data_IF_789038389477
#
_entry.id   IF_789038389477
#
_cell.length_a   1.000
_cell.length_b   1.000
_cell.length_c   1.000
_cell.angle_alpha   90.00
_cell.angle_beta   90.00
_cell.angle_gamma   90.00
#
_symmetry.space_group_name_H-M   'P 1'
#
loop_
_entity.id
_entity.type
_entity.pdbx_description
1 polymer ?
#
# COMPACT_ATOMS: atom_id res chain seq x y z
N UNK A 1 27.13 -9.54 -4.61
CA UNK A 1 25.81 -10.01 -4.81
C UNK A 1 24.63 -9.68 -4.08
N UNK A 2 23.84 -8.60 -4.53
CA UNK A 2 22.52 -8.37 -3.17
C UNK A 2 21.58 -9.25 -3.39
N UNK A 3 21.22 -9.48 -1.86
CA UNK A 3 19.86 -10.45 -1.74
C UNK A 3 19.17 -11.09 -2.47
N UNK A 4 18.61 -9.56 -3.33
CA UNK A 4 17.81 -9.61 -4.32
C UNK A 4 18.05 -10.51 -5.35
N UNK A 5 19.02 -10.37 -5.66
CA UNK A 5 19.57 -10.91 -7.17
C UNK A 5 19.97 -12.56 -6.83
N UNK A 6 20.47 -12.70 -5.57
CA UNK A 6 20.76 -14.64 -4.75
C UNK A 6 19.21 -15.09 -4.85
N UNK A 7 18.08 -14.35 -4.00
CA UNK A 7 16.48 -14.84 -4.66
C UNK A 7 16.18 -15.15 -6.45
N UNK A 8 16.65 -14.04 -6.79
CA UNK A 8 16.04 -14.16 -8.66
C UNK A 8 17.00 -15.75 -8.78
N UNK A 9 17.94 -15.61 -8.61
CA UNK A 9 19.16 -17.30 -9.07
C UNK A 9 18.50 -18.09 -8.60
N UNK A 10 17.82 -18.25 -7.37
CA UNK A 10 16.93 -19.31 -7.01
C UNK A 10 15.88 -19.59 -7.68
N UNK A 11 15.13 -18.69 -7.96
CA UNK A 11 13.88 -18.89 -8.54
C UNK A 11 13.79 -19.19 -10.02
N UNK A 12 14.98 -18.59 -10.61
CA UNK A 12 15.10 -18.99 -12.18
C UNK A 12 14.65 -19.91 -12.60
N UNK A 13 15.56 -21.11 -12.01
CA UNK A 13 15.13 -22.65 -12.28
C UNK A 13 14.15 -23.20 -12.05
N UNK A 14 13.03 -22.97 -11.45
CA UNK A 14 12.12 -23.34 -11.07
C UNK A 14 10.43 -22.53 -11.49
N UNK A 15 11.14 -21.62 -12.31
CA UNK A 15 9.76 -20.58 -12.96
C UNK A 15 9.01 -21.51 -13.41
N UNK A 16 9.69 -22.09 -13.96
CA UNK A 16 8.27 -23.22 -15.08
C UNK A 16 7.81 -24.02 -14.77
N UNK A 17 8.38 -25.07 -13.50
CA UNK A 17 7.81 -25.88 -12.53
C UNK A 17 6.57 -25.17 -11.63
N UNK A 18 5.21 -25.25 -11.49
CA UNK A 18 4.44 -24.77 -10.88
C UNK A 18 4.32 -24.84 -9.51
N UNK A 19 4.58 -26.98 -9.27
CA UNK A 19 4.38 -27.38 -8.36
C UNK A 19 5.77 -26.44 -7.16
N UNK A 20 7.12 -26.87 -7.99
CA UNK A 20 8.74 -26.26 -7.43
C UNK A 20 8.36 -25.18 -6.57
N UNK A 21 7.90 -24.23 -7.54
CA UNK A 21 8.14 -23.06 -6.74
C UNK A 21 6.81 -23.04 -6.30
N UNK A 22 5.44 -23.02 -6.17
CA UNK A 22 4.43 -22.84 -4.96
C UNK A 22 5.01 -23.46 -3.65
N UNK A 23 6.24 -24.78 -4.19
CA UNK A 23 6.58 -25.75 -2.69
C UNK A 23 7.53 -24.10 -2.48
N UNK A 24 8.78 -23.74 -2.91
CA UNK A 24 9.88 -22.59 -2.49
C UNK A 24 8.93 -21.52 -2.56
N UNK A 25 8.08 -20.83 -2.69
CA UNK A 25 7.35 -19.45 -2.31
C UNK A 25 6.77 -19.99 -0.73
N UNK A 26 6.08 -20.75 -1.08
CA UNK A 26 5.11 -21.27 0.65
C UNK A 26 6.60 -21.71 1.85
N UNK A 27 7.05 -22.61 1.55
CA UNK A 27 8.12 -22.63 2.57
C UNK A 27 9.18 -21.77 2.90
N UNK A 28 9.72 -20.14 1.89
CA UNK A 28 10.19 -19.16 2.15
C UNK A 28 9.61 -18.06 2.62
N UNK A 29 8.15 -17.99 2.84
CA UNK A 29 7.23 -17.19 3.10
C UNK A 29 7.56 -16.27 4.35
N UNK A 30 7.77 -16.78 5.14
CA UNK A 30 8.35 -16.69 6.67
C UNK A 30 6.79 -16.64 7.26
N UNK A 31 5.74 -17.65 6.73
CA UNK A 31 4.71 -17.63 7.78
C UNK A 31 4.42 -19.34 8.17
N UNK A 32 3.94 -19.15 9.42
CA UNK A 32 3.29 -18.15 10.00
C UNK A 32 4.48 -17.56 11.07
N UNK A 33 3.77 -16.18 10.53
CA UNK A 33 5.01 -14.91 11.50
C UNK A 33 4.65 -13.75 11.51
N UNK A 34 5.43 -12.60 12.26
CA UNK A 34 4.64 -11.22 12.05
C UNK A 34 4.63 -10.45 10.86
N UNK A 35 6.22 -11.28 9.58
CA UNK A 35 6.02 -10.22 8.39
C UNK A 35 5.76 -11.53 7.28
N UNK A 36 5.35 -11.21 6.35
CA UNK A 36 5.53 -11.61 5.35
C UNK A 36 7.35 -11.70 4.77
N UNK A 37 7.89 -13.05 3.88
CA UNK A 37 8.66 -12.57 3.16
C UNK A 37 8.62 -11.01 1.98
N UNK A 38 8.98 -10.28 2.16
CA UNK A 38 8.79 -9.00 1.51
C UNK A 38 9.59 -9.31 -0.02
N UNK A 39 11.14 -9.71 0.80
CA UNK A 39 12.23 -9.80 -0.34
C UNK A 39 12.28 -10.94 -1.69
N UNK A 40 11.65 -11.90 -0.96
CA UNK A 40 11.21 -12.48 -1.62
C UNK A 40 10.22 -12.16 -2.89
N UNK A 41 8.86 -11.89 -2.28
CA UNK A 41 8.29 -11.48 -3.23
C UNK A 41 8.08 -10.58 -4.23
N UNK A 42 8.91 -9.69 -3.94
CA UNK A 42 9.37 -8.30 -4.45
C UNK A 42 10.18 -9.29 -5.70
N UNK A 43 11.27 -9.75 -5.33
CA UNK A 43 12.39 -10.85 -6.20
C UNK A 43 11.40 -11.57 -7.32
N UNK A 44 10.60 -12.47 -6.82
CA UNK A 44 9.49 -13.28 -7.59
C UNK A 44 9.06 -11.97 -8.75
N UNK A 45 8.27 -11.32 -8.26
CA UNK A 45 7.38 -10.14 -8.31
C UNK A 45 8.28 -9.33 -10.11
N UNK A 46 9.64 -9.48 -9.93
CA UNK A 46 10.60 -8.97 -11.08
C UNK A 46 10.58 -9.99 -12.31
N UNK A 47 10.50 -10.90 -12.07
CA UNK A 47 10.67 -12.28 -13.05
C UNK A 47 9.59 -13.34 -13.26
N UNK A 48 8.63 -13.00 -12.65
CA UNK A 48 7.01 -14.24 -13.09
C UNK A 48 6.40 -13.27 -13.58
N UNK A 49 5.45 -13.58 -14.59
CA UNK A 49 4.99 -13.01 -15.39
C UNK A 49 3.70 -13.58 -15.79
N UNK A 50 3.29 -14.61 -15.48
CA UNK A 50 2.80 -16.11 -15.99
C UNK A 50 1.12 -15.78 -15.44
N UNK A 51 0.56 -15.01 -16.01
CA UNK A 51 -1.01 -14.55 -15.67
C UNK A 51 -1.87 -15.72 -15.18
N UNK A 52 -2.10 -16.77 -16.07
CA UNK A 52 -2.94 -17.85 -15.95
C UNK A 52 -2.48 -18.00 -14.21
N UNK A 53 -1.91 -18.44 -13.82
CA UNK A 53 -0.89 -19.16 -12.25
C UNK A 53 -1.55 -18.00 -11.59
N UNK A 54 -0.99 -16.58 -11.74
CA UNK A 54 -1.32 -15.32 -10.77
C UNK A 54 -2.53 -15.56 -10.72
N UNK A 55 -3.83 -15.58 -11.42
CA UNK A 55 -5.53 -15.66 -11.71
C UNK A 55 -5.28 -16.73 -10.75
N UNK A 56 -4.93 -18.12 -10.95
CA UNK A 56 -5.64 -19.37 -9.75
C UNK A 56 -4.95 -18.45 -8.07
N UNK A 57 -3.81 -18.23 -8.06
CA UNK A 57 -3.68 -17.70 -6.96
C UNK A 57 -3.88 -16.56 -6.36
N UNK A 58 -4.97 -15.60 -7.31
CA UNK A 58 -5.62 -14.67 -6.32
C UNK A 58 -7.19 -15.06 -6.18
N UNK A 59 -7.86 -15.97 -6.55
CA UNK A 59 -8.69 -16.90 -6.00
C UNK A 59 -8.61 -17.98 -4.89
N UNK A 60 -7.10 -17.80 -4.43
CA UNK A 60 -7.01 -18.69 -3.12
C UNK A 60 -7.67 -17.55 -1.91
N UNK A 61 -9.11 -18.30 -1.26
CA UNK A 61 -9.68 -16.96 -0.25
C UNK A 61 -9.30 -17.68 0.91
N UNK A 62 -9.32 -17.04 1.70
CA UNK A 62 -9.45 -17.06 3.32
C UNK A 62 -9.27 -18.41 3.71
N UNK A 63 -10.61 -19.02 3.88
CA UNK A 63 -10.91 -19.83 4.35
C UNK A 63 -10.31 -21.02 3.74
N UNK A 64 -9.60 -21.42 2.57
CA UNK A 64 -8.45 -22.04 1.86
C UNK A 64 -7.02 -22.23 2.57
N UNK A 65 -7.17 -20.63 2.86
CA UNK A 65 -5.40 -20.16 3.25
C UNK A 65 -5.57 -18.77 4.23
N UNK A 66 -5.77 -19.03 5.58
CA UNK A 66 -6.29 -17.51 6.31
C UNK A 66 -4.85 -16.85 6.38
N UNK A 67 -4.51 -15.81 7.23
CA UNK A 67 -3.84 -14.40 6.74
C UNK A 67 -2.14 -14.96 7.48
N UNK A 68 -2.14 -16.46 8.44
CA UNK A 68 -1.08 -16.91 8.63
C UNK A 68 -0.17 -18.29 8.07
N UNK A 69 -0.99 -19.11 7.01
CA UNK A 69 -1.22 -19.94 6.51
C UNK A 69 0.32 -19.59 5.30
N UNK A 70 0.87 -20.54 4.67
CA UNK A 70 2.30 -20.69 4.06
C UNK A 70 1.71 -20.17 2.82
N UNK A 71 0.07 -20.89 2.65
CA UNK A 71 0.22 -21.18 0.99
C UNK A 71 -0.75 -19.25 0.91
N UNK A 72 -1.36 -18.24 1.75
CA UNK A 72 -1.48 -17.10 1.53
C UNK A 72 -0.45 -16.23 0.87
N UNK A 73 0.32 -16.27 0.90
CA UNK A 73 1.76 -16.10 0.47
C UNK A 73 2.00 -15.98 -0.67
N UNK A 74 1.41 -17.10 -1.91
CA UNK A 74 1.13 -17.50 -2.95
C UNK A 74 0.08 -16.13 -3.98
N UNK A 75 -1.25 -16.36 -2.86
CA UNK A 75 -2.10 -14.76 -3.12
C UNK A 75 -1.24 -13.48 -3.17
N UNK A 76 -0.39 -13.38 -1.90
CA UNK A 76 0.31 -12.09 -1.92
C UNK A 76 1.26 -11.63 -3.17
N UNK A 77 2.20 -12.86 -3.13
CA UNK A 77 2.99 -12.73 -4.47
C UNK A 77 2.18 -12.28 -5.99
N UNK A 78 1.19 -12.99 -6.24
CA UNK A 78 0.42 -12.55 -7.43
C UNK A 78 -0.07 -11.59 -7.29
N UNK A 79 -0.55 -10.70 -5.85
CA UNK A 79 -0.98 -9.08 -6.32
C UNK A 79 0.00 -8.38 -6.11
N UNK A 80 1.20 -8.72 -5.87
CA UNK A 80 2.46 -7.69 -6.37
C UNK A 80 2.78 -7.94 -7.27
N UNK A 81 3.12 -8.93 -8.32
CA UNK A 81 2.94 -9.12 -9.33
C UNK A 81 2.31 -8.33 -10.41
N UNK A 82 0.63 -8.26 -10.08
CA UNK A 82 0.16 -7.34 -10.91
C UNK A 82 0.78 -5.74 -11.20
N UNK A 83 0.87 -5.39 -10.07
CA UNK A 83 1.94 -3.82 -10.31
C UNK A 83 3.01 -4.00 -10.76
N UNK A 84 3.75 -4.86 -11.53
CA UNK A 84 5.09 -5.20 -12.25
C UNK A 84 4.66 -5.14 -13.73
N UNK A 85 3.51 -6.37 -13.70
CA UNK A 85 2.82 -6.64 -15.04
C UNK A 85 1.84 -5.63 -15.48
N UNK A 86 1.47 -4.28 -14.80
CA UNK A 86 0.65 -3.50 -15.16
C UNK A 86 1.41 -2.53 -16.25
N UNK A 87 2.10 -1.73 -15.55
CA UNK A 87 3.14 -1.31 -16.52
C UNK A 87 3.30 -1.19 -18.12
N UNK A 88 3.44 -2.94 -18.09
CA UNK A 88 3.81 -2.95 -19.17
C UNK A 88 2.87 -3.33 -20.43
N UNK A 89 1.98 -4.16 -19.35
CA UNK A 89 0.57 -4.98 -20.40
C UNK A 89 -0.55 -3.60 -20.83
N UNK A 90 -0.47 -2.59 -19.67
CA UNK A 90 -1.92 -1.20 -19.69
C UNK A 90 -2.98 -2.16 -19.54
N UNK A 91 -3.27 -3.73 -18.72
CA UNK A 91 -5.09 -4.46 -19.31
C UNK A 91 -5.73 -3.57 -18.06
N UNK A 92 -6.88 -3.10 -17.88
CA UNK A 92 -7.40 -2.26 -16.75
C UNK A 92 -7.97 -4.03 -15.73
N UNK A 93 -8.12 -5.08 -16.71
CA UNK A 93 -8.31 -6.03 -15.76
C UNK A 93 -7.75 -6.12 -15.26
N UNK A 94 -6.08 -5.80 -14.44
CA UNK A 94 -5.36 -6.15 -13.83
C UNK A 94 -5.57 -4.88 -12.56
N UNK A 95 -5.81 -3.92 -12.63
CA UNK A 95 -6.05 -3.08 -12.05
C UNK A 95 -7.74 -2.82 -10.98
N UNK A 96 -8.29 -3.97 -11.87
CA UNK A 96 -10.18 -4.35 -11.22
C UNK A 96 -9.63 -5.28 -10.25
N UNK A 97 -8.81 -6.55 -10.47
CA UNK A 97 -8.03 -7.53 -10.11
C UNK A 97 -7.58 -7.00 -8.32
N UNK A 98 -6.54 -5.53 -8.34
CA UNK A 98 -6.26 -4.74 -7.34
C UNK A 98 -7.09 -4.59 -6.84
N UNK A 99 -7.80 -3.83 -7.19
CA UNK A 99 -9.50 -2.69 -6.50
C UNK A 99 -9.93 -4.28 -5.83
N UNK A 100 -10.55 -5.42 -6.44
CA UNK A 100 -10.78 -6.45 -5.63
C UNK A 100 -9.85 -7.19 -4.64
N UNK A 101 -8.55 -6.91 -5.16
CA UNK A 101 -7.82 -7.57 -3.74
C UNK A 101 -7.79 -6.54 -2.66
N UNK A 102 -7.84 -4.96 -2.66
CA UNK A 102 -8.48 -4.09 -1.19
C UNK A 102 -9.38 -4.52 -0.67
N UNK A 103 -9.89 -5.19 -1.05
CA UNK A 103 -10.99 -6.12 -0.59
C UNK A 103 -10.94 -7.34 0.17
N UNK A 104 -9.91 -7.84 0.30
CA UNK A 104 -9.80 -9.23 0.81
C UNK A 104 -9.36 -8.86 2.55
N UNK A 105 -10.07 -10.01 2.88
CA UNK A 105 -10.22 -10.49 4.38
C UNK A 105 -9.32 -10.25 5.19
N UNK A 106 -7.77 -10.65 4.29
CA UNK A 106 -6.26 -10.92 5.17
C UNK A 106 -5.73 -9.94 4.74
N UNK A 107 -5.46 -9.28 6.19
CA UNK A 107 -4.60 -7.61 5.38
C UNK A 107 -3.49 -7.49 5.41
N UNK A 108 -2.55 -9.27 5.12
CA UNK A 108 -1.44 -8.94 4.24
C UNK A 108 -1.56 -8.88 2.48
N UNK A 109 -2.75 -9.36 2.07
CA UNK A 109 -3.09 -9.30 0.51
C UNK A 109 -3.58 -7.87 0.47
N UNK A 110 -4.11 -6.79 1.12
CA UNK A 110 -4.35 -5.70 1.49
C UNK A 110 -2.84 -5.15 1.38
N UNK A 111 -1.70 -5.53 2.13
CA UNK A 111 -0.68 -4.56 1.68
C UNK A 111 -0.08 -5.01 0.86
N UNK A 112 -0.31 -6.52 -0.01
CA UNK A 112 0.45 -6.46 -1.54
C UNK A 112 -0.20 -5.60 -2.36
N UNK A 113 -1.58 -5.13 -2.24
CA UNK A 113 -1.86 -3.95 -3.13
C UNK A 113 -1.52 -2.56 -2.73
N UNK A 114 -1.10 -2.28 -1.89
CA UNK A 114 -0.53 -0.97 -1.87
C UNK A 114 1.10 -1.02 -2.44
N UNK A 115 2.10 -2.16 -2.39
CA UNK A 115 2.73 -2.36 -2.90
C UNK A 115 2.99 -2.40 -4.18
N UNK A 116 2.06 -3.45 -4.81
CA UNK A 116 1.30 -2.61 -6.57
C UNK A 116 1.70 -1.56 -7.20
N UNK A 117 0.54 -1.04 -6.22
CA UNK A 117 0.72 0.52 -6.73
C UNK A 117 1.35 1.23 -6.69
N UNK A 118 2.68 0.78 -5.59
CA UNK A 118 3.67 1.48 -5.81
C UNK A 118 4.75 1.31 -6.33
N UNK A 119 4.50 0.24 -6.81
CA UNK A 119 5.23 -0.32 -8.75
C UNK A 119 4.60 0.22 -9.80
N UNK A 120 2.94 0.60 -9.81
CA UNK A 120 2.89 1.52 -11.09
C UNK A 120 2.92 2.37 -10.54
N UNK A 121 3.59 3.05 -9.60
CA UNK A 121 4.09 4.49 -9.48
C UNK A 121 5.11 5.11 -9.34
N UNK A 122 6.04 4.08 -9.30
CA UNK A 122 7.66 4.05 -9.61
C UNK A 122 8.02 4.19 -11.18
N UNK A 123 7.12 3.00 -11.70
CA UNK A 123 7.27 3.49 -12.81
C UNK A 123 6.55 5.24 -13.56
N UNK A 124 5.44 5.06 -13.62
CA UNK A 124 4.56 6.56 -13.55
C UNK A 124 4.01 6.93 -12.71
N UNK A 125 4.12 7.97 -12.09
CA UNK A 125 3.35 8.15 -10.91
C UNK A 125 2.28 9.15 -11.82
N UNK A 126 2.50 9.65 -13.00
CA UNK A 126 0.93 10.32 -13.57
C UNK A 126 -0.38 9.21 -13.83
N UNK A 127 0.57 8.06 -13.88
CA UNK A 127 -0.81 6.89 -14.34
C UNK A 127 -1.37 6.43 -13.06
N UNK A 128 -0.74 6.30 -12.21
CA UNK A 128 -0.87 5.94 -10.53
C UNK A 128 -2.29 7.54 -10.17
N UNK A 129 -1.74 8.66 -10.26
CA UNK A 129 -2.73 9.62 -10.46
C UNK A 129 -3.85 9.32 -11.17
N UNK A 130 -3.68 8.93 -12.42
CA UNK A 130 -5.41 8.65 -12.96
C UNK A 130 -5.80 7.86 -12.37
N UNK A 131 -5.57 6.63 -12.34
CA UNK A 131 -5.79 5.66 -11.83
C UNK A 131 -7.03 5.80 -10.17
N UNK A 132 -6.09 6.61 -9.58
CA UNK A 132 -6.52 7.00 -8.04
C UNK A 132 -7.26 8.40 -8.15
N UNK A 133 -7.43 8.92 -8.94
CA UNK A 133 -8.41 9.97 -9.43
C UNK A 133 -9.86 9.46 -9.42
N UNK A 134 -9.42 8.28 -10.58
CA UNK A 134 -10.86 7.93 -10.90
C UNK A 134 -11.79 6.90 -9.75
N UNK A 135 -10.68 6.39 -9.34
CA UNK A 135 -11.19 5.05 -8.37
C UNK A 135 -12.01 5.68 -6.83
N UNK A 136 -11.23 6.82 -6.31
CA UNK A 136 -11.13 7.34 -5.02
C UNK A 136 -12.86 7.90 -4.74
N UNK A 137 -13.65 8.23 -5.92
CA UNK A 137 -14.83 8.94 -6.24
C UNK A 137 -16.01 7.45 -5.41
N UNK A 138 -15.67 6.18 -5.94
CA UNK A 138 -16.51 4.91 -5.87
C UNK A 138 -16.08 4.24 -4.05
N UNK A 139 -15.07 4.45 -3.81
CA UNK A 139 -13.97 3.69 -3.20
C UNK A 139 -14.69 3.72 -1.63
N UNK A 140 -14.41 2.60 -1.42
CA UNK A 140 -15.05 2.30 0.48
C UNK A 140 -13.93 2.15 1.43
N UNK A 141 -14.21 1.92 2.56
CA UNK A 141 -13.03 2.26 3.44
C UNK A 141 -11.75 1.63 3.28
N UNK A 142 -11.26 0.40 2.50
CA UNK A 142 -10.38 -0.70 2.72
C UNK A 142 -9.72 -0.41 1.43
N UNK A 143 -10.44 0.48 0.46
CA UNK A 143 -9.92 0.82 -0.35
C UNK A 143 -9.26 2.23 -0.80
N UNK A 144 -9.77 3.19 0.14
CA UNK A 144 -8.96 4.71 0.59
C UNK A 144 -7.67 4.16 1.46
N UNK A 145 -7.84 3.06 2.18
CA UNK A 145 -6.90 2.85 3.32
C UNK A 145 -5.71 1.95 2.29
N UNK A 146 -5.97 1.50 1.11
CA UNK A 146 -5.18 1.24 0.16
C UNK A 146 -4.78 2.40 -0.70
N UNK A 147 -5.14 3.30 -1.17
CA UNK A 147 -4.56 4.31 -2.39
C UNK A 147 -3.79 5.33 -1.26
N UNK A 148 -4.26 5.24 0.19
CA UNK A 148 -3.15 5.95 1.10
C UNK A 148 -2.16 5.39 1.53
N UNK A 149 -2.05 4.36 1.33
CA UNK A 149 -1.00 3.54 1.85
C UNK A 149 0.12 3.45 1.06
N UNK A 150 -0.38 3.25 -0.99
CA UNK A 150 0.24 3.24 -1.67
C UNK A 150 0.91 4.81 -1.93
N UNK A 151 0.30 6.06 -1.57
CA UNK A 151 0.98 6.89 -1.72
C UNK A 151 2.15 7.82 -1.39
N UNK A 152 1.89 6.86 -0.03
CA UNK A 152 3.13 6.85 0.78
C UNK A 152 4.34 6.16 0.96
N UNK A 153 4.62 6.51 0.08
CA UNK A 153 6.07 5.64 -1.02
C UNK A 153 7.35 6.93 -0.97
N UNK A 154 8.62 6.83 -0.32
CA UNK A 154 9.81 7.49 -0.79
C UNK A 154 9.76 7.57 -2.17
N UNK A 155 10.17 6.60 -2.85
CA UNK A 155 10.63 6.59 -3.86
C UNK A 155 10.11 7.81 -5.07
N UNK A 156 8.81 7.57 -5.02
CA UNK A 156 8.30 8.99 -6.03
C UNK A 156 8.01 10.17 -5.15
N UNK A 157 7.65 10.10 -3.93
CA UNK A 157 7.02 11.25 -3.13
C UNK A 157 7.72 12.26 -2.90
N UNK A 158 7.60 12.94 -3.60
CA UNK A 158 8.37 14.42 -3.82
C UNK A 158 7.41 16.04 -3.08
N UNK A 159 8.08 16.81 -2.92
CA UNK A 159 7.53 18.42 -2.79
C UNK A 159 5.67 18.57 -4.07
N UNK A 160 6.34 17.94 -5.30
CA UNK A 160 5.29 17.87 -6.77
C UNK A 160 3.88 16.81 -6.18
N UNK A 161 4.61 15.51 -5.87
CA UNK A 161 4.03 14.59 -5.94
C UNK A 161 2.86 14.59 -4.65
N UNK A 162 3.41 14.92 -3.95
CA UNK A 162 2.82 15.31 -2.05
C UNK A 162 1.68 16.06 -2.34
N UNK A 163 1.30 16.97 -3.41
CA UNK A 163 0.18 17.62 -3.48
C UNK A 163 -0.99 17.06 -3.70
N UNK A 164 -0.81 15.94 -4.83
CA UNK A 164 -1.87 14.92 -4.96
C UNK A 164 -1.68 14.40 -4.27
N UNK A 165 -1.22 13.78 -3.05
CA UNK A 165 -1.11 12.89 -1.86
C UNK A 165 -2.30 13.35 -0.80
N UNK A 166 -2.29 15.00 -1.01
CA UNK A 166 -3.13 15.82 0.16
C UNK A 166 -4.80 15.82 -0.48
N UNK A 167 -4.22 15.86 -1.59
CA UNK A 167 -6.23 16.08 -2.63
C UNK A 167 -7.01 14.57 -2.22
N UNK A 168 -5.89 13.42 -2.40
CA UNK A 168 -6.56 12.40 -2.10
C UNK A 168 -7.39 12.23 -0.18
N UNK A 169 -6.17 12.73 0.31
CA UNK A 169 -6.03 12.64 1.81
C UNK A 169 -7.64 13.78 2.30
N UNK A 170 -7.16 15.23 1.43
CA UNK A 170 -8.89 15.83 1.84
C UNK A 170 -10.20 15.40 1.27
N UNK A 171 -9.87 14.75 0.23
CA UNK A 171 -11.08 13.81 -0.11
C UNK A 171 -11.46 12.65 0.91
N UNK A 172 -10.55 11.71 0.86
CA UNK A 172 -11.19 10.65 2.18
C UNK A 172 -11.73 11.85 3.42
N UNK A 173 -11.12 12.59 4.25
CA UNK A 173 -11.27 13.17 5.34
C UNK A 173 -12.55 13.95 5.09
N UNK A 174 -12.94 14.58 4.05
CA UNK A 174 -14.01 15.25 3.91
C UNK A 174 -15.45 14.09 3.54
N UNK A 175 -15.22 12.57 3.07
CA UNK A 175 -16.41 11.72 3.01
C UNK A 175 -15.77 10.91 3.65
N UNK A 176 -16.02 11.16 5.59
CA UNK A 176 -15.03 9.88 6.06
C UNK A 176 -16.21 9.22 6.42
N UNK A 177 -16.37 7.93 5.49
CA UNK A 177 -17.08 7.13 7.07
C UNK A 177 -16.69 6.30 7.96
N UNK A 178 -17.56 6.38 8.77
CA UNK A 178 -17.70 5.79 10.04
C UNK A 178 -17.73 4.12 10.42
N UNK A 179 -18.56 3.77 9.29
CA UNK A 179 -19.35 2.57 8.78
C UNK A 179 -17.71 0.91 8.77
N UNK A 180 -18.30 0.28 8.49
CA UNK A 180 -17.78 -0.29 8.18
C UNK A 180 -15.97 -0.48 8.00
N UNK A 181 -14.95 -1.19 8.44
CA UNK A 181 -13.94 -1.59 8.25
C UNK A 181 -13.08 0.53 8.47
N UNK A 182 -13.71 1.46 9.14
CA UNK A 182 -13.12 2.63 9.18
C UNK A 182 -11.85 2.48 10.23
N UNK A 183 -11.86 1.16 11.62
CA UNK A 183 -10.68 1.13 12.16
C UNK A 183 -9.93 0.85 11.26
N UNK A 184 -9.66 -0.14 9.79
CA UNK A 184 -8.49 -0.20 9.04
C UNK A 184 -8.16 1.21 8.30
N UNK A 185 -9.09 1.79 7.63
CA UNK A 185 -8.83 3.45 7.38
C UNK A 185 -8.04 3.73 8.21
N UNK A 186 -8.74 4.25 8.89
CA UNK A 186 -7.94 5.43 10.21
C UNK A 186 -6.54 4.55 10.62
N UNK A 187 -6.16 3.34 10.70
CA UNK A 187 -5.05 3.17 11.06
C UNK A 187 -3.68 3.90 9.67
N UNK A 188 -4.46 3.86 8.42
CA UNK A 188 -4.02 3.99 7.44
C UNK A 188 -3.58 5.41 7.22
N UNK A 189 -4.78 6.60 7.83
CA UNK A 189 -4.68 7.63 8.19
C UNK A 189 -3.42 8.29 9.22
N UNK A 190 -3.39 7.48 10.33
CA UNK A 190 -2.50 7.61 11.40
C UNK A 190 -1.06 7.17 11.06
N UNK A 191 -0.79 7.36 9.73
CA UNK A 191 0.87 7.08 8.87
C UNK A 191 1.04 7.75 7.87
N UNK A 192 -0.01 7.82 6.74
CA UNK A 192 0.22 8.09 5.72
C UNK A 192 0.87 9.91 5.44
N UNK A 193 -0.26 10.71 6.16
CA UNK A 193 -0.28 11.70 6.19
C UNK A 193 1.07 12.70 6.32
N UNK A 194 1.38 11.66 7.61
CA UNK A 194 3.11 12.79 8.43
C UNK A 194 3.82 11.64 7.18
N UNK A 195 3.73 10.91 6.39
CA UNK A 195 4.54 10.91 4.79
C UNK A 195 4.70 12.05 4.14
N UNK A 196 3.39 12.92 3.97
CA UNK A 196 2.70 13.47 2.94
C UNK A 196 3.49 14.85 3.56
N UNK A 197 3.26 14.79 4.58
CA UNK A 197 3.94 16.42 5.35
C UNK A 197 5.09 16.27 5.17
N UNK A 198 5.87 15.00 5.40
CA UNK A 198 7.41 15.22 5.02
C UNK A 198 7.87 15.19 3.96
N UNK A 199 7.23 14.94 3.01
CA UNK A 199 7.75 15.01 1.88
C UNK A 199 7.24 16.79 1.30
N UNK A 200 6.17 17.55 1.20
CA UNK A 200 6.21 18.66 1.31
C UNK A 200 5.69 19.61 2.99
N UNK A 201 6.78 19.81 3.26
CA UNK A 201 6.28 20.22 4.49
C UNK A 201 5.58 21.93 4.80
N UNK A 202 5.83 22.60 3.54
CA UNK A 202 5.27 23.92 4.06
C UNK A 202 3.44 23.63 3.76
N UNK A 203 2.99 23.25 2.55
CA UNK A 203 1.78 22.96 2.44
C UNK A 203 0.86 21.83 3.36
N UNK A 204 2.05 20.99 3.65
CA UNK A 204 1.66 19.90 5.17
C UNK A 204 1.41 20.16 6.03
N UNK A 205 1.83 21.11 6.56
CA UNK A 205 1.57 21.84 7.97
C UNK A 205 0.01 22.73 7.73
N UNK A 206 -0.14 23.46 6.56
CA UNK A 206 -1.03 24.16 6.02
C UNK A 206 -2.38 23.03 6.31
N UNK A 207 -2.10 21.79 5.16
CA UNK A 207 -3.24 21.03 5.30
C UNK A 207 -3.70 20.47 6.71
N UNK A 208 -2.91 20.20 7.72
CA UNK A 208 -3.14 19.95 8.83
C UNK A 208 -3.80 21.27 9.40
N UNK A 209 -3.14 22.25 9.83
CA UNK A 209 -3.89 23.47 10.09
C UNK A 209 -5.16 23.56 10.06
N UNK A 210 -5.20 23.46 8.71
CA UNK A 210 -7.37 23.42 8.12
C UNK A 210 -7.80 22.39 8.81
N UNK A 211 -7.14 21.42 8.82
CA UNK A 211 -7.90 20.37 9.06
C UNK A 211 -7.93 19.94 11.10
N UNK A 212 -7.52 20.94 11.22
CA UNK A 212 -7.55 20.28 13.53
C UNK A 212 -8.85 21.65 13.91
N UNK A 213 -9.02 21.09 14.88
CA UNK A 213 -10.02 21.58 15.49
C UNK A 213 -11.85 21.05 14.39
N UNK A 214 -11.55 20.71 13.49
CA UNK A 214 -12.88 20.10 13.10
C UNK A 214 -14.06 18.97 13.66
N UNK A 215 -13.29 18.00 14.15
CA UNK A 215 -14.09 17.04 15.23
C UNK A 215 -13.16 16.13 16.24
N UNK A 216 -13.43 15.56 17.04
CA UNK A 216 -12.00 14.52 17.94
C UNK A 216 -11.33 13.70 17.22
N UNK A 217 -12.45 13.26 15.56
CA UNK A 217 -11.78 11.86 15.25
C UNK A 217 -10.77 12.59 14.44
N UNK A 218 -10.81 14.03 13.81
CA UNK A 218 -9.43 14.12 12.83
C UNK A 218 -8.91 14.45 13.58
N UNK A 219 -8.91 15.57 14.90
CA UNK A 219 -7.55 15.74 15.82
C UNK A 219 -7.10 15.04 15.98
N UNK A 220 -7.43 13.75 16.77
CA UNK A 220 -7.22 12.09 17.05
C UNK A 220 -5.97 11.90 15.63
N UNK A 221 -6.61 11.97 14.65
CA UNK A 221 -5.61 11.79 13.25
C UNK A 221 -4.41 12.57 13.33
N UNK A 222 -4.64 13.84 13.17
CA UNK A 222 -3.59 14.89 13.01
C UNK A 222 -2.60 14.78 14.27
N UNK A 223 -2.90 14.75 15.57
CA UNK A 223 -1.99 14.22 16.65
C UNK A 223 -1.66 13.08 16.33
N UNK A 224 -2.06 12.40 15.88
CA UNK A 224 -0.80 10.66 15.67
C UNK A 224 0.10 10.77 14.57
N UNK A 225 -0.24 11.77 13.51
CA UNK A 225 0.79 11.87 12.27
C UNK A 225 1.23 13.11 13.06
N UNK A 226 1.61 13.91 13.76
CA UNK A 226 2.75 14.86 14.35
C UNK A 226 3.66 14.21 15.10
N UNK A 227 2.82 13.30 16.05
CA UNK A 227 3.90 12.63 16.85
C UNK A 227 5.02 11.74 15.89
N UNK A 228 4.99 11.70 14.53
CA UNK A 228 5.73 10.61 14.28
C UNK A 228 7.19 11.33 14.00
N UNK A 229 8.30 10.64 14.08
CA UNK A 229 9.70 10.63 14.61
C UNK A 229 9.60 12.07 13.05
N UNK A 230 9.21 11.59 12.34
CA UNK A 230 10.01 12.52 10.61
C UNK A 230 8.74 13.38 10.67
N UNK A 231 8.15 13.97 11.59
CA UNK A 231 7.97 15.52 11.72
C UNK A 231 8.56 15.95 13.00
N UNK A 232 7.89 15.00 14.56
CA UNK A 232 8.33 15.66 15.99
C UNK A 232 9.76 16.09 16.14
N UNK A 233 10.88 15.41 15.74
CA UNK A 233 12.01 15.35 15.36
C UNK A 233 12.73 16.92 14.83
N UNK A 234 12.17 16.58 13.50
CA UNK A 234 12.68 17.60 12.51
C UNK A 234 11.74 19.03 11.92
N UNK A 235 10.69 18.99 13.17
CA UNK A 235 9.92 20.39 13.15
C UNK A 235 9.49 20.12 14.50
N UNK A 236 10.33 20.14 15.55
CA UNK A 236 9.35 20.20 16.67
C UNK A 236 8.45 21.25 16.91
N UNK A 237 9.46 23.15 17.43
CA UNK A 237 8.38 23.77 17.17
C UNK A 237 7.28 24.04 16.92
N UNK A 238 7.02 23.97 15.28
CA UNK A 238 6.11 23.83 14.48
C UNK A 238 4.56 22.97 15.12
N UNK A 239 5.46 21.39 15.51
CA UNK A 239 4.47 20.26 15.97
C UNK A 239 4.07 20.78 17.25
N UNK A 240 4.99 21.24 18.19
CA UNK A 240 4.24 21.75 19.49
C UNK A 240 3.19 22.73 19.22
N UNK A 241 3.71 23.72 18.88
CA UNK A 241 2.72 25.20 18.39
C UNK A 241 0.99 24.42 18.15
N UNK A 242 1.14 23.24 17.08
CA UNK A 242 -0.19 22.70 16.61
C UNK A 242 -0.98 21.70 17.55
N UNK A 243 0.25 20.88 17.95
CA UNK A 243 -0.59 19.98 19.47
C UNK A 243 -1.35 20.54 20.55
N UNK A 244 -0.78 21.98 21.04
CA UNK A 244 -1.10 22.98 21.90
C UNK A 244 -2.62 23.24 21.54
N UNK A 245 -2.90 23.13 20.25
CA UNK A 245 -4.45 23.56 20.12
C UNK A 245 -5.45 22.58 19.92
N UNK A 246 -4.78 21.45 20.45
CA UNK A 246 -5.67 20.10 19.92
C UNK A 246 -5.66 19.27 20.97
#
# INVERSE_FOLDING_TARGET
>A
MNKKDELKNQLEPILKNREALEHYLTSNSNLPGPRSNLELAFAFAEVYDNLPVLFDWLVISKEQADVNNPKSFLAFCATVCLGKIYPKTKDPYLIDLLKKSANDGRWRIREGVAFAFQFIGENNFDELKKIFSEWIHNSNNLEKRAMLASLAHPKFLNEQNAQFCFEIAEIVLTNMDLSDNFDTLRKGLYYSLSVYVAANPKEGFEFVERWIGKNRIIDKIMKENLKKNRLAKKYPNKVTTILDRI
#
